data_IF_788289519857
#
_entry.id   IF_788289519857
#
_cell.length_a   1.000
_cell.length_b   1.000
_cell.length_c   1.000
_cell.angle_alpha   90.00
_cell.angle_beta   90.00
_cell.angle_gamma   90.00
#
_symmetry.space_group_name_H-M   'P 1'
#
loop_
_entity.id
_entity.type
_entity.pdbx_description
1 polymer ?
#
# COMPACT_ATOMS: atom_id res chain seq x y z
N UNK A 1 -16.15 2.84 0.11
CA UNK A 1 -14.70 3.12 -0.16
C UNK A 1 -14.76 2.37 -1.60
N UNK A 2 -14.47 2.91 -2.82
CA UNK A 2 -13.92 1.90 -3.97
C UNK A 2 -12.60 1.35 -4.00
N UNK A 3 -12.60 0.13 -4.18
CA UNK A 3 -11.37 -0.49 -4.41
C UNK A 3 -10.20 -0.55 -5.25
N UNK A 4 -10.86 -0.15 -6.70
CA UNK A 4 -10.12 0.62 -7.97
C UNK A 4 -9.69 1.96 -7.24
N UNK A 5 -10.42 2.71 -6.92
CA UNK A 5 -9.84 4.17 -6.35
C UNK A 5 -8.59 3.57 -4.85
N UNK A 6 -8.39 3.19 -4.65
CA UNK A 6 -6.94 2.47 -3.57
C UNK A 6 -6.14 2.30 -4.43
N UNK A 7 -6.61 1.15 -5.09
CA UNK A 7 -5.48 0.59 -5.87
C UNK A 7 -4.48 1.33 -7.02
N UNK A 8 -5.05 2.29 -7.40
CA UNK A 8 -4.65 3.44 -8.30
C UNK A 8 -3.77 4.17 -7.75
N UNK A 9 -4.38 4.76 -6.50
CA UNK A 9 -3.08 5.80 -5.78
C UNK A 9 -2.11 4.82 -5.11
N UNK A 10 -2.20 3.73 -4.54
CA UNK A 10 -0.78 2.49 -4.21
C UNK A 10 -0.22 2.40 -5.40
N UNK A 11 -0.90 2.05 -6.74
CA UNK A 11 0.29 1.54 -7.55
C UNK A 11 1.21 2.69 -7.94
N UNK A 12 1.17 3.89 -7.63
CA UNK A 12 2.29 4.78 -8.27
C UNK A 12 3.06 4.81 -6.97
N UNK A 13 3.14 3.65 -6.06
CA UNK A 13 4.14 4.02 -4.87
C UNK A 13 4.60 2.25 -4.82
N UNK A 14 4.11 1.45 -5.80
CA UNK A 14 4.75 0.38 -5.67
C UNK A 14 5.13 -0.29 -7.20
N UNK A 15 6.49 -1.31 -6.98
CA UNK A 15 6.55 -1.92 -8.40
C UNK A 15 5.54 -2.22 -9.47
N UNK A 16 4.66 -3.25 -8.82
CA UNK A 16 3.35 -3.69 -9.20
C UNK A 16 2.23 -3.53 -8.19
N UNK A 17 0.73 -3.92 -8.92
CA UNK A 17 -0.19 -4.01 -8.25
C UNK A 17 -1.41 -4.48 -9.23
N UNK A 18 -1.82 -5.33 -8.57
CA UNK A 18 -2.60 -6.70 -9.45
C UNK A 18 -3.30 -6.75 -8.83
N UNK A 19 -4.82 -6.77 -8.95
CA UNK A 19 -6.40 -7.06 -8.47
C UNK A 19 -6.86 -8.32 -9.08
N UNK A 20 -6.69 -9.03 -8.43
CA UNK A 20 -7.88 -10.78 -9.26
C UNK A 20 -9.05 -10.88 -8.20
N UNK A 21 -10.14 -10.90 -8.66
CA UNK A 21 -11.40 -10.89 -7.67
C UNK A 21 -11.02 -10.73 -6.43
N UNK A 22 -11.06 -11.52 -5.49
CA UNK A 22 -10.44 -11.00 -4.12
C UNK A 22 -9.21 -10.92 -3.68
N UNK A 23 -8.50 -11.34 -4.55
CA UNK A 23 -7.04 -11.24 -4.35
C UNK A 23 -6.37 -9.97 -5.00
N UNK A 24 -5.15 -9.50 -3.91
CA UNK A 24 -4.58 -8.41 -4.05
C UNK A 24 -2.92 -8.65 -4.55
N UNK A 25 -2.00 -8.44 -5.32
CA UNK A 25 -0.62 -9.28 -5.63
C UNK A 25 0.24 -7.69 -5.71
N UNK A 26 0.49 -7.89 -4.96
CA UNK A 26 2.04 -6.06 -4.50
C UNK A 26 3.12 -6.58 -4.47
N UNK A 27 3.99 -5.84 -5.55
CA UNK A 27 5.58 -6.20 -5.99
C UNK A 27 5.79 -5.04 -5.22
N UNK A 28 6.48 -4.63 -4.24
CA UNK A 28 6.79 -3.01 -3.99
C UNK A 28 8.68 -3.11 -4.88
N UNK A 29 8.78 -1.76 -3.99
CA UNK A 29 9.81 -1.40 -5.07
C UNK A 29 11.51 -2.17 -4.47
N UNK A 30 11.14 -2.35 -3.25
CA UNK A 30 12.10 -3.38 -3.16
C UNK A 30 12.20 -4.41 -3.18
N UNK A 31 11.46 -4.98 -4.29
CA UNK A 31 11.05 -6.55 -4.58
C UNK A 31 10.63 -8.09 -3.66
N UNK A 32 10.07 -6.92 -2.82
CA UNK A 32 9.13 -7.64 -1.76
C UNK A 32 7.82 -7.83 -2.65
N UNK A 33 7.44 -9.26 -2.15
CA UNK A 33 6.42 -9.90 -3.04
C UNK A 33 4.77 -10.15 -1.94
N UNK A 34 3.96 -9.51 -1.65
CA UNK A 34 2.77 -10.02 -1.37
C UNK A 34 1.74 -10.24 -1.76
N UNK A 35 1.18 -11.69 -1.30
CA UNK A 35 -0.40 -11.58 -1.80
C UNK A 35 -1.36 -11.91 -0.90
N UNK A 36 -2.16 -10.73 -0.83
CA UNK A 36 -3.49 -10.65 0.06
C UNK A 36 -4.79 -10.74 -0.76
N UNK A 37 -5.61 -11.37 0.61
CA UNK A 37 -7.11 -11.50 -0.06
C UNK A 37 -7.70 -10.75 0.82
N UNK A 38 -8.59 -9.73 0.32
CA UNK A 38 -9.63 -8.99 0.72
C UNK A 38 -10.83 -9.54 1.42
N UNK A 39 -10.94 -9.61 2.89
CA UNK A 39 -12.03 -10.24 3.16
C UNK A 39 -12.97 -8.88 4.12
N UNK A 40 -14.22 -9.33 4.40
CA UNK A 40 -14.88 -8.31 5.11
C UNK A 40 -14.71 -7.23 5.97
N UNK A 41 -13.54 -7.48 6.41
CA UNK A 41 -12.85 -7.15 7.93
C UNK A 41 -11.39 -6.55 7.08
N UNK A 42 -11.25 -6.21 6.23
CA UNK A 42 -9.78 -6.12 5.51
C UNK A 42 -8.91 -7.10 4.74
N UNK A 43 -7.44 -7.02 4.58
CA UNK A 43 -6.98 -7.35 3.95
C UNK A 43 -6.33 -8.55 4.66
N UNK A 44 -5.91 -9.80 4.32
CA UNK A 44 -5.50 -11.02 5.29
C UNK A 44 -4.17 -11.16 4.21
N UNK A 45 -2.63 -11.38 4.86
CA UNK A 45 -2.16 -12.18 4.23
C UNK A 45 -1.78 -13.43 4.06
N UNK A 46 -1.78 -13.90 2.24
CA UNK A 46 -1.65 -14.95 1.62
C UNK A 46 -0.23 -15.71 2.47
N UNK A 47 0.42 -14.74 1.87
CA UNK A 47 1.90 -15.03 1.31
C UNK A 47 2.90 -13.98 1.54
N UNK A 48 3.74 -13.64 1.86
CA UNK A 48 4.65 -12.77 1.65
C UNK A 48 6.11 -12.98 2.01
N UNK A 49 7.01 -12.30 1.21
CA UNK A 49 8.34 -12.91 1.12
C UNK A 49 9.00 -11.87 1.94
N UNK A 50 8.52 -10.88 2.90
CA UNK A 50 9.06 -10.05 4.16
C UNK A 50 8.65 -10.88 5.31
N UNK A 51 8.94 -10.81 6.32
CA UNK A 51 8.73 -11.51 7.53
C UNK A 51 7.67 -10.40 7.97
N UNK A 52 6.41 -10.74 8.45
CA UNK A 52 5.53 -10.00 9.03
C UNK A 52 5.15 -10.62 10.45
N UNK A 53 5.12 -10.02 11.36
CA UNK A 53 4.57 -9.78 12.56
C UNK A 53 3.11 -10.26 12.55
N UNK A 54 2.14 -9.51 11.69
CA UNK A 54 0.73 -9.58 11.59
C UNK A 54 0.32 -10.12 10.35
N UNK A 55 -0.84 -11.19 10.46
CA UNK A 55 -1.36 -11.34 8.99
C UNK A 55 -2.42 -10.58 8.80
N UNK A 56 -2.94 -9.92 9.86
CA UNK A 56 -4.43 -9.07 9.08
C UNK A 56 -3.99 -7.49 9.46
N UNK A 57 -4.83 -6.89 8.40
CA UNK A 57 -4.49 -5.44 8.39
C UNK A 57 -5.48 -4.95 7.80
N UNK A 58 -5.97 -3.92 8.55
CA UNK A 58 -7.09 -2.78 8.40
C UNK A 58 -7.67 -2.22 6.90
N UNK A 59 -6.44 -1.88 6.25
CA UNK A 59 -5.90 -1.48 4.90
C UNK A 59 -4.82 -1.75 4.46
N UNK A 60 -4.81 -1.34 2.77
CA UNK A 60 -3.52 -1.60 2.32
C UNK A 60 -2.64 -0.91 2.73
N UNK A 61 -2.88 0.51 3.11
CA UNK A 61 -1.99 1.85 3.63
C UNK A 61 -0.88 0.80 4.56
N UNK A 62 -1.74 0.61 5.63
CA UNK A 62 -0.85 -0.17 6.74
C UNK A 62 -0.19 -1.24 6.73
N UNK A 63 -0.36 -2.17 5.97
CA UNK A 63 0.11 -2.85 4.79
C UNK A 63 1.47 -2.52 4.30
N UNK A 64 1.47 -1.88 3.34
CA UNK A 64 2.40 -1.34 2.74
C UNK A 64 3.65 -0.08 3.44
N UNK A 65 3.09 0.10 4.54
CA UNK A 65 3.71 0.87 5.54
C UNK A 65 4.82 0.33 6.56
N UNK A 66 3.84 -1.30 6.92
CA UNK A 66 4.81 -2.09 7.45
C UNK A 66 6.06 -2.56 6.80
N UNK A 67 5.99 -3.19 5.48
CA UNK A 67 6.51 -3.63 4.43
C UNK A 67 7.72 -2.79 3.57
N UNK A 68 7.25 -1.67 3.07
CA UNK A 68 8.07 -1.06 2.06
C UNK A 68 8.56 0.44 2.68
N UNK A 69 10.07 0.74 2.85
CA UNK A 69 10.47 1.67 3.03
C UNK A 69 10.42 2.76 2.06
N UNK A 70 10.33 2.71 0.74
CA UNK A 70 10.35 3.35 -0.28
C UNK A 70 8.70 3.60 -0.93
N UNK A 71 7.54 2.77 0.01
CA UNK A 71 6.40 3.64 -0.03
C UNK A 71 6.37 4.70 1.40
N UNK A 72 7.21 4.08 2.36
CA UNK A 72 6.93 5.23 3.30
C UNK A 72 7.20 6.61 2.92
N UNK A 73 8.77 6.66 2.17
CA UNK A 73 9.12 7.37 1.49
C UNK A 73 8.39 8.19 1.06
N UNK A 74 7.71 7.74 -0.10
CA UNK A 74 6.99 8.41 -0.99
C UNK A 74 5.62 9.45 -0.58
N UNK A 75 4.99 8.44 0.17
CA UNK A 75 3.65 8.84 0.93
C UNK A 75 4.31 10.30 1.73
N UNK A 76 5.59 10.21 2.33
CA UNK A 76 5.91 11.42 3.42
C UNK A 76 6.47 12.71 2.43
N UNK A 77 7.43 12.55 0.67
CA UNK A 77 7.15 13.16 0.29
C UNK A 77 5.58 13.84 -0.55
N UNK A 78 5.11 13.21 -0.71
CA UNK A 78 3.86 13.24 -1.29
C UNK A 78 2.98 14.29 0.12
N UNK A 79 2.64 14.05 1.00
CA UNK A 79 2.51 14.75 2.39
C UNK A 79 2.94 15.95 2.71
N UNK A 80 4.22 16.31 2.57
CA UNK A 80 5.55 17.21 2.40
C UNK A 80 4.95 18.26 1.52
N UNK A 81 5.18 17.48 0.23
CA UNK A 81 4.89 18.28 -0.84
C UNK A 81 3.16 19.50 -0.86
N UNK A 82 2.13 18.52 -0.14
CA UNK A 82 1.02 18.89 -0.16
C UNK A 82 0.76 20.13 1.09
N UNK A 83 1.62 19.88 2.70
CA UNK A 83 1.69 20.89 3.02
C UNK A 83 2.44 22.08 2.93
N UNK A 84 3.49 22.04 2.10
CA UNK A 84 4.10 22.85 1.29
C UNK A 84 3.34 24.16 0.55
N UNK A 85 2.25 23.21 0.01
CA UNK A 85 1.47 24.26 -1.25
C UNK A 85 0.57 24.81 -0.51
N UNK A 86 -0.08 24.39 0.58
CA UNK A 86 -1.16 25.02 1.23
C UNK A 86 -0.36 25.94 2.17
N UNK A 87 1.12 26.02 2.95
CA UNK A 87 1.86 26.92 2.93
C UNK A 87 1.81 28.40 2.31
N UNK A 88 2.34 27.68 1.38
CA UNK A 88 2.58 28.91 0.61
C UNK A 88 1.59 29.46 -0.50
N UNK A 89 0.05 28.85 -0.09
CA UNK A 89 -1.36 29.13 -0.51
C UNK A 89 -2.06 29.90 0.38
N UNK A 90 -1.57 30.35 1.95
CA UNK A 90 -1.53 31.04 2.63
C UNK A 90 -0.89 32.11 3.36
#
# INVERSE_FOLDING_TARGET
MNLADEVLEYKKHVANLEVDNQLVHIKTLENIQITVELRSNGYYVLSSTADLEQQGFDDLNQLLCSVSQSYRDSFTNELFSKLSKLSEEN
#
